data_IF_874375022875
#
_entry.id   IF_874375022875
#
_cell.length_a   1.000
_cell.length_b   1.000
_cell.length_c   1.000
_cell.angle_alpha   90.00
_cell.angle_beta   90.00
_cell.angle_gamma   90.00
#
_symmetry.space_group_name_H-M   'P 1'
#
loop_
_entity.id
_entity.type
_entity.pdbx_description
1 polymer ?
#
# COMPACT_ATOMS: atom_id res chain seq x y z
N UNK A 1 -8.77 1.94 18.08
CA UNK A 1 -8.89 1.75 16.40
C UNK A 1 -8.39 1.93 15.69
N UNK A 2 -7.12 3.29 15.34
CA UNK A 2 -6.35 3.52 14.30
C UNK A 2 -5.00 2.84 14.77
N UNK A 3 -4.64 2.63 16.03
CA UNK A 3 -3.20 2.14 16.04
C UNK A 3 -3.42 0.38 15.89
N UNK A 4 -5.18 -0.58 15.99
CA UNK A 4 -5.01 -1.53 15.31
C UNK A 4 -4.81 -1.65 13.86
N UNK A 5 -5.24 -0.40 13.46
CA UNK A 5 -5.05 -0.39 12.10
C UNK A 5 -3.23 -0.05 11.59
N UNK A 6 -2.62 0.24 12.17
CA UNK A 6 -1.32 0.84 12.08
C UNK A 6 -0.72 -0.74 12.47
N UNK A 7 -1.09 -1.16 13.00
CA UNK A 7 -0.06 -2.97 13.40
C UNK A 7 -0.61 -3.67 12.29
N UNK A 8 -2.10 -3.59 11.58
CA UNK A 8 -2.37 -4.40 10.57
C UNK A 8 -1.43 -4.27 9.58
N UNK A 9 -1.58 -2.70 9.34
CA UNK A 9 -0.52 -2.20 8.09
C UNK A 9 0.64 -2.89 8.35
N UNK A 10 1.40 -2.24 9.24
CA UNK A 10 2.68 -2.99 9.73
C UNK A 10 2.99 -4.53 9.49
N UNK A 11 1.92 -5.38 9.61
CA UNK A 11 2.12 -6.50 9.77
C UNK A 11 1.78 -7.29 8.35
N UNK A 12 1.01 -6.28 7.64
CA UNK A 12 1.34 -6.88 6.41
C UNK A 12 2.10 -6.04 5.25
N UNK A 13 2.70 -5.14 5.54
CA UNK A 13 4.05 -4.43 5.29
C UNK A 13 5.44 -5.12 5.32
N UNK A 14 5.56 -5.76 6.53
CA UNK A 14 6.39 -6.94 6.50
C UNK A 14 6.37 -8.09 5.90
N UNK A 15 5.52 -8.75 6.34
CA UNK A 15 5.11 -10.04 4.61
C UNK A 15 5.07 -9.66 2.76
N UNK A 16 4.80 -8.21 2.96
CA UNK A 16 5.40 -7.57 1.45
C UNK A 16 6.69 -7.86 1.53
N UNK A 17 7.32 -7.14 2.16
CA UNK A 17 8.60 -7.01 2.00
C UNK A 17 9.59 -8.33 2.06
N UNK A 18 9.40 -9.10 3.35
CA UNK A 18 9.74 -10.26 2.63
C UNK A 18 9.72 -11.13 1.15
N UNK A 19 8.37 -11.44 1.06
CA UNK A 19 8.17 -11.49 -0.42
C UNK A 19 8.94 -10.82 -1.60
N UNK A 20 9.27 -9.89 -1.42
CA UNK A 20 9.89 -9.09 -1.97
C UNK A 20 11.32 -9.36 -2.17
N UNK A 21 12.18 -9.23 -1.00
CA UNK A 21 13.41 -9.91 -0.81
C UNK A 21 13.54 -11.32 -0.72
N UNK A 22 12.51 -12.38 -0.58
CA UNK A 22 12.96 -13.91 -1.37
C UNK A 22 12.46 -13.92 -3.00
N UNK A 23 11.91 -12.66 -3.45
CA UNK A 23 11.92 -12.97 -4.90
C UNK A 23 13.06 -12.16 -5.62
N UNK A 24 13.34 -11.22 -5.27
CA UNK A 24 15.20 -10.26 -5.47
C UNK A 24 15.75 -11.29 -5.23
N UNK A 25 15.73 -12.52 -4.00
CA UNK A 25 16.89 -13.56 -4.26
C UNK A 25 17.29 -14.29 -4.96
N UNK A 26 15.83 -14.87 -5.31
CA UNK A 26 15.58 -15.98 -6.00
C UNK A 26 15.79 -15.71 -7.53
N UNK A 27 15.17 -14.78 -7.82
CA UNK A 27 15.02 -14.75 -9.52
C UNK A 27 15.93 -13.01 -9.80
N UNK A 28 15.96 -12.47 -8.73
CA UNK A 28 16.77 -11.18 -9.63
C UNK A 28 15.83 -10.69 -9.97
N UNK A 29 15.88 -9.92 -11.41
CA UNK A 29 14.89 -9.10 -12.61
C UNK A 29 13.95 -10.56 -13.05
N UNK A 30 13.05 -10.11 -12.94
CA UNK A 30 12.04 -11.03 -13.27
C UNK A 30 11.48 -10.33 -14.65
N UNK A 31 11.66 -11.77 -15.50
CA UNK A 31 11.30 -11.30 -16.99
C UNK A 31 10.81 -12.49 -17.31
N UNK A 32 10.16 -12.86 -18.58
CA UNK A 32 8.97 -13.65 -18.96
C UNK A 32 9.47 -15.08 -18.96
N UNK A 33 10.90 -15.15 -18.93
CA UNK A 33 11.84 -16.64 -18.89
C UNK A 33 11.54 -17.29 -17.32
N UNK A 34 11.30 -16.80 -16.37
CA UNK A 34 11.22 -16.77 -15.73
C UNK A 34 9.97 -17.02 -14.40
N UNK A 35 8.67 -16.85 -15.58
CA UNK A 35 7.38 -17.04 -15.20
C UNK A 35 6.80 -18.15 -14.58
N UNK A 36 7.62 -19.57 -15.25
CA UNK A 36 6.72 -20.32 -15.37
C UNK A 36 7.26 -21.14 -14.41
N UNK A 37 8.65 -20.50 -13.67
CA UNK A 37 9.13 -21.72 -12.71
C UNK A 37 8.17 -20.77 -11.61
N UNK A 38 7.93 -19.35 -11.29
CA UNK A 38 7.38 -18.54 -10.13
C UNK A 38 6.21 -19.04 -10.04
N UNK A 39 5.45 -19.63 -11.09
CA UNK A 39 4.26 -19.86 -11.55
C UNK A 39 4.02 -21.55 -10.44
N UNK A 40 5.12 -22.25 -10.71
CA UNK A 40 5.10 -23.71 -10.43
C UNK A 40 5.47 -23.53 -8.92
N UNK A 41 6.15 -22.92 -8.22
CA UNK A 41 7.21 -23.12 -7.24
C UNK A 41 6.13 -21.70 -5.93
N UNK A 42 5.77 -20.83 -6.78
CA UNK A 42 5.90 -19.50 -5.93
C UNK A 42 4.54 -19.04 -6.43
N UNK A 43 3.58 -19.40 -7.00
CA UNK A 43 2.42 -18.85 -7.19
C UNK A 43 1.30 -18.35 -5.71
N UNK A 44 1.56 -19.11 -4.94
CA UNK A 44 1.52 -18.90 -3.25
C UNK A 44 1.85 -17.37 -2.96
N UNK A 45 2.85 -17.67 -3.01
CA UNK A 45 3.67 -15.95 -2.70
C UNK A 45 3.10 -14.89 -3.60
N UNK A 46 2.93 -15.20 -4.90
CA UNK A 46 2.43 -14.21 -5.77
C UNK A 46 0.76 -13.78 -5.02
N UNK A 47 -0.08 -14.91 -4.79
CA UNK A 47 -1.50 -14.41 -3.88
C UNK A 47 -1.26 -13.73 -2.89
N UNK A 48 -0.38 -14.13 -1.91
CA UNK A 48 -0.04 -13.51 -0.24
C UNK A 48 0.33 -12.13 -1.24
N UNK A 49 1.22 -11.88 -2.08
CA UNK A 49 1.42 -10.35 -2.32
C UNK A 49 0.19 -9.81 -2.81
N UNK A 50 -0.33 -10.18 -3.75
CA UNK A 50 -1.85 -9.63 -4.16
C UNK A 50 -2.95 -9.67 -3.31
N UNK A 51 -2.83 -10.46 -2.62
CA UNK A 51 -3.84 -9.85 -1.32
C UNK A 51 -3.00 -9.04 -0.18
N UNK A 52 -2.04 -9.07 0.10
CA UNK A 52 -1.47 -8.19 1.53
C UNK A 52 -1.29 -6.69 0.86
N UNK A 53 -0.92 -6.21 -1.22
CA UNK A 53 -0.80 -5.82 -1.36
C UNK A 53 -2.55 -4.70 -1.37
N UNK A 54 -3.37 -5.60 -1.53
CA UNK A 54 -4.74 -5.04 -1.54
C UNK A 54 -5.23 -4.52 -0.61
N UNK A 55 -5.03 -5.63 0.83
CA UNK A 55 -5.20 -5.03 1.85
C UNK A 55 -4.60 -3.95 2.75
N UNK A 56 -3.35 -3.46 2.22
CA UNK A 56 -2.95 -2.29 2.78
C UNK A 56 -3.57 -0.89 2.11
N UNK A 57 -3.93 -0.96 0.47
CA UNK A 57 -5.02 -0.50 -0.03
C UNK A 57 -5.93 0.02 0.38
N UNK A 58 -6.54 -1.09 0.61
CA UNK A 58 -8.00 -0.85 1.06
C UNK A 58 -7.83 -0.50 2.82
N UNK A 59 -7.26 -0.97 3.50
CA UNK A 59 -6.94 -0.22 4.99
C UNK A 59 -6.50 1.18 4.91
N UNK A 60 -5.63 1.94 3.88
CA UNK A 60 -5.27 2.98 3.91
C UNK A 60 -6.43 3.86 3.67
N UNK A 61 -7.07 3.85 2.50
CA UNK A 61 -8.05 4.59 1.78
C UNK A 61 -9.00 4.32 2.29
N UNK A 62 -9.97 2.95 2.84
CA UNK A 62 -11.37 3.40 3.39
C UNK A 62 -11.58 3.56 5.29
N UNK A 63 -10.23 3.63 5.63
CA UNK A 63 -9.59 3.81 7.27
C UNK A 63 -9.28 4.85 7.32
N UNK A 64 -7.96 4.95 7.26
CA UNK A 64 -6.66 5.37 8.26
C UNK A 64 -6.57 6.48 7.70
N UNK A 65 -7.00 6.63 6.68
CA UNK A 65 -6.97 8.67 5.99
C UNK A 65 -7.88 9.04 6.55
N UNK A 66 -9.02 8.34 6.61
CA UNK A 66 -9.88 9.07 7.51
C UNK A 66 -9.41 9.56 9.34
N UNK A 67 -9.73 8.21 9.72
CA UNK A 67 -8.79 8.32 11.35
C UNK A 67 -7.87 9.25 11.64
N UNK A 68 -6.55 9.29 10.58
CA UNK A 68 -5.40 10.44 10.89
C UNK A 68 -6.07 11.88 10.71
N UNK A 69 -6.56 11.84 9.36
CA UNK A 69 -7.14 13.58 9.69
C UNK A 69 -8.35 14.39 10.60
N UNK A 70 -9.00 12.99 11.18
CA UNK A 70 -9.69 13.12 12.44
C UNK A 70 -8.73 13.56 13.85
N UNK A 71 -8.05 12.87 13.62
CA UNK A 71 -6.88 12.91 14.95
C UNK A 71 -5.90 14.56 14.70
N UNK A 72 -6.22 14.55 13.78
CA UNK A 72 -5.62 15.92 13.61
C UNK A 72 -6.54 17.34 13.46
N UNK A 73 -7.76 16.64 14.46
CA UNK A 73 -8.73 17.97 13.99
C UNK A 73 -8.95 18.27 12.82
N UNK A 74 -9.38 17.60 11.88
CA UNK A 74 -9.81 17.84 10.61
C UNK A 74 -11.43 17.56 10.73
N UNK A 75 -12.40 18.48 10.20
CA UNK A 75 -13.74 18.26 10.41
C UNK A 75 -13.74 17.53 8.85
N UNK A 76 -14.53 16.45 8.64
CA UNK A 76 -14.47 15.47 7.58
C UNK A 76 -15.92 15.33 7.41
N UNK A 77 -17.12 16.41 7.69
CA UNK A 77 -18.42 16.37 7.50
C UNK A 77 -18.60 16.67 5.92
N UNK A 78 -19.57 16.02 5.23
CA UNK A 78 -20.03 15.61 3.88
C UNK A 78 -18.71 16.27 3.02
N UNK A 79 -17.28 15.67 3.40
CA UNK A 79 -15.92 15.70 2.86
C UNK A 79 -16.00 14.06 1.51
N UNK A 80 -15.89 14.46 0.28
CA UNK A 80 -15.85 13.67 -0.97
C UNK A 80 -14.29 12.46 -0.58
N UNK A 81 -14.32 11.53 -1.38
CA UNK A 81 -13.11 11.00 -1.46
C UNK A 81 -11.84 11.90 -2.04
N UNK A 82 -12.00 12.65 -2.69
CA UNK A 82 -11.15 13.36 -3.59
C UNK A 82 -10.90 14.39 -2.56
N UNK A 83 -11.70 14.60 -1.78
CA UNK A 83 -11.00 15.93 -0.44
C UNK A 83 -10.51 15.28 0.77
N UNK A 84 -10.78 13.71 0.70
CA UNK A 84 -9.95 13.42 1.97
C UNK A 84 -8.37 13.26 1.35
N UNK A 85 -8.53 12.90 -0.14
CA UNK A 85 -7.15 12.62 -0.59
C UNK A 85 -5.94 13.97 -0.45
N UNK A 86 -6.75 14.89 -0.90
CA UNK A 86 -6.41 16.72 -1.27
C UNK A 86 -5.79 16.94 0.31
N UNK A 87 -6.76 16.46 1.20
CA UNK A 87 -5.94 16.70 3.00
C UNK A 87 -4.76 15.66 3.39
N UNK A 88 -4.37 14.25 2.99
CA UNK A 88 -3.88 13.51 2.71
C UNK A 88 -2.54 13.71 2.13
N UNK A 89 -2.27 14.58 0.76
CA UNK A 89 -1.31 15.26 0.20
C UNK A 89 -0.89 16.39 1.17
N UNK A 90 -1.73 17.35 1.32
CA UNK A 90 -1.52 18.46 1.67
C UNK A 90 -0.65 18.22 3.48
N UNK A 91 -1.05 17.11 3.91
CA UNK A 91 -0.23 16.73 5.10
C UNK A 91 0.64 16.24 4.72
N UNK A 92 1.41 15.71 3.55
CA UNK A 92 2.61 14.71 2.99
C UNK A 92 2.48 13.64 3.27
N UNK A 93 1.65 12.78 3.64
CA UNK A 93 0.80 11.88 3.99
C UNK A 93 1.59 10.45 2.58
N UNK A 94 0.65 11.11 1.12
CA UNK A 94 1.16 10.57 -0.18
C UNK A 94 2.00 11.73 -0.72
N UNK A 95 2.61 11.59 -1.56
CA UNK A 95 3.52 12.50 -2.28
C UNK A 95 2.94 13.27 -3.38
N UNK A 96 1.11 12.75 -3.50
CA UNK A 96 0.67 12.76 -4.81
C UNK A 96 -0.45 11.84 -4.81
N UNK A 97 -1.95 13.06 -5.10
CA UNK A 97 -3.04 12.15 -5.31
C UNK A 97 -2.79 11.11 -6.70
N UNK A 98 -2.03 11.21 -8.07
CA UNK A 98 -1.16 10.83 -9.00
C UNK A 98 -0.66 9.37 -8.60
N UNK A 99 -0.32 9.60 -7.88
CA UNK A 99 1.22 8.34 -6.65
C UNK A 99 -0.01 7.31 -6.72
N UNK A 100 -1.25 7.60 -4.97
CA UNK A 100 -2.09 7.05 -5.07
C UNK A 100 -3.26 6.30 -5.82
N UNK A 101 -3.55 7.46 -6.72
CA UNK A 101 -4.40 5.99 -7.85
C UNK A 101 -3.08 5.48 -8.74
N UNK A 102 -1.94 5.67 -8.83
CA UNK A 102 -0.94 4.94 -9.71
C UNK A 102 -0.88 3.30 -9.07
N UNK A 103 -1.06 3.58 -8.04
CA UNK A 103 -1.32 2.41 -6.70
C UNK A 103 -2.34 1.31 -7.16
N UNK A 104 -3.21 2.66 -7.00
CA UNK A 104 -4.61 1.87 -7.44
C UNK A 104 -4.82 0.80 -8.73
N UNK A 105 -4.41 1.29 -9.76
CA UNK A 105 -3.95 0.85 -11.35
C UNK A 105 -3.33 -0.57 -11.33
N UNK A 106 -2.51 -0.57 -10.55
CA UNK A 106 -1.31 -1.25 -9.91
C UNK A 106 -2.05 -2.67 -9.82
N UNK A 107 -2.95 -2.24 -8.58
CA UNK A 107 -4.10 -3.55 -7.72
C UNK A 107 -5.11 -4.08 -9.18
N UNK A 108 -5.59 -3.73 -9.52
CA UNK A 108 -6.55 -3.54 -10.79
C UNK A 108 -6.26 -4.37 -11.86
N UNK A 109 -5.09 -3.81 -12.02
CA UNK A 109 -4.31 -4.76 -13.30
C UNK A 109 -4.15 -6.61 -13.48
N UNK A 110 -4.37 -6.79 -11.91
CA UNK A 110 -4.00 -8.01 -11.48
C UNK A 110 -5.39 -8.75 -11.17
N UNK A 111 -6.84 -8.04 -11.23
CA UNK A 111 -8.12 -8.35 -11.02
C UNK A 111 -8.76 -8.60 -12.42
N UNK A 112 -8.42 -7.91 -13.18
CA UNK A 112 -8.32 -8.40 -14.60
C UNK A 112 -7.48 -10.00 -14.95
N UNK A 113 -8.48 -10.94 -15.03
CA UNK A 113 -7.74 -12.13 -15.11
C UNK A 113 -6.48 -12.26 -15.93
N UNK A 114 -5.51 -12.45 -15.50
CA UNK A 114 -4.12 -12.29 -16.19
C UNK A 114 -4.13 -12.64 -17.73
N UNK A 115 -3.89 -11.24 -18.08
CA UNK A 115 -3.76 -11.09 -19.66
C UNK A 115 -3.74 -12.68 -20.03
N UNK A 116 -4.02 -13.07 -21.46
CA UNK A 116 -3.16 -13.89 -22.22
C UNK A 116 -1.85 -13.81 -22.33
N UNK A 117 -1.19 -12.85 -22.56
CA UNK A 117 0.12 -12.43 -22.38
C UNK A 117 1.03 -12.19 -21.64
N UNK A 118 1.66 -13.72 -20.80
CA UNK A 118 2.76 -13.28 -19.83
C UNK A 118 3.45 -12.33 -19.48
N UNK A 119 4.07 -11.41 -20.51
CA UNK A 119 4.34 -10.05 -20.42
C UNK A 119 4.15 -8.87 -19.24
N UNK A 120 2.82 -8.99 -19.80
CA UNK A 120 1.65 -8.70 -18.70
C UNK A 120 1.31 -8.65 -17.55
N UNK A 121 1.83 -10.36 -17.29
CA UNK A 121 1.81 -10.31 -15.91
C UNK A 121 3.08 -9.90 -15.48
N UNK A 122 3.94 -10.56 -15.88
CA UNK A 122 5.63 -9.79 -15.28
C UNK A 122 5.46 -8.86 -14.80
N UNK A 123 5.17 -7.76 -15.64
CA UNK A 123 5.28 -6.36 -15.61
C UNK A 123 4.56 -5.90 -14.21
N UNK A 124 2.97 -6.55 -14.60
CA UNK A 124 2.57 -5.83 -13.23
C UNK A 124 2.75 -6.71 -11.57
N UNK A 125 3.64 -7.91 -11.59
CA UNK A 125 4.41 -8.54 -10.82
C UNK A 125 5.70 -7.52 -10.19
N UNK A 126 6.33 -6.78 -10.98
CA UNK A 126 7.79 -5.95 -10.60
C UNK A 126 7.00 -4.44 -10.62
N UNK A 127 5.84 -4.33 -10.64
CA UNK A 127 5.15 -3.33 -10.43
C UNK A 127 4.50 -2.51 -9.19
N UNK A 128 4.25 -4.05 -8.40
CA UNK A 128 3.99 -4.42 -7.37
C UNK A 128 4.88 -4.23 -6.42
N UNK A 129 6.38 -5.26 -6.31
CA UNK A 129 7.45 -5.76 -6.10
C UNK A 129 7.67 -4.01 -5.95
N UNK A 130 8.09 -3.24 -6.81
CA UNK A 130 8.76 -1.71 -6.76
C UNK A 130 8.01 -0.63 -5.55
N UNK A 131 6.28 -0.75 -5.68
CA UNK A 131 5.39 -0.02 -5.39
C UNK A 131 5.34 -0.34 -3.91
N UNK A 132 6.06 -1.35 -3.66
CA UNK A 132 6.04 -1.90 -1.91
C UNK A 132 7.03 -0.69 -1.01
N UNK A 133 7.85 -0.12 -1.17
CA UNK A 133 8.53 1.51 -1.28
C UNK A 133 8.22 1.85 -0.64
N UNK A 134 6.76 2.97 -1.89
CA UNK A 134 5.68 3.76 -1.56
C UNK A 134 4.63 3.43 -0.57
N UNK A 135 4.51 1.98 -0.33
CA UNK A 135 3.67 1.92 1.06
C UNK A 135 4.49 2.12 2.27
N UNK A 136 5.49 1.61 2.32
CA UNK A 136 6.63 1.54 3.40
C UNK A 136 6.83 3.40 3.71
N UNK A 137 6.88 4.07 2.97
CA UNK A 137 6.94 5.41 3.13
C UNK A 137 5.32 6.16 3.66
N UNK A 138 4.28 5.36 2.95
CA UNK A 138 2.89 5.96 3.20
C UNK A 138 2.95 5.60 4.72
N UNK A 139 2.94 4.47 5.12
CA UNK A 139 2.22 3.84 6.77
C UNK A 139 3.83 4.15 7.55
N UNK A 140 5.38 4.40 6.87
CA UNK A 140 5.82 5.62 8.22
C UNK A 140 5.06 7.10 8.33
N UNK A 141 4.77 7.85 7.21
CA UNK A 141 4.19 8.99 7.27
C UNK A 141 2.68 9.23 8.04
N UNK A 142 2.16 7.98 8.05
CA UNK A 142 1.13 7.55 9.19
C UNK A 142 1.45 7.60 9.93
N UNK A 143 2.25 6.78 10.51
CA UNK A 143 3.09 6.37 12.06
C UNK A 143 3.61 8.14 12.72
N UNK A 144 4.23 8.58 11.82
CA UNK A 144 5.01 10.34 12.13
C UNK A 144 3.80 11.13 12.62
N UNK A 145 2.71 11.18 11.85
CA UNK A 145 1.43 12.12 11.87
C UNK A 145 0.50 11.72 13.24
N UNK A 146 0.37 9.97 13.35
CA UNK A 146 -0.32 9.72 14.71
C UNK A 146 0.36 10.14 15.91
N UNK A 147 1.77 10.24 15.66
CA UNK A 147 2.55 10.41 16.94
C UNK A 147 2.67 12.40 17.40
N UNK A 148 2.74 12.22 16.50
CA UNK A 148 2.56 14.33 16.55
C UNK A 148 1.05 14.38 17.22
N UNK A 149 -0.32 14.07 16.59
CA UNK A 149 -1.49 14.19 16.95
C UNK A 149 -1.66 14.08 18.33
N UNK A 150 -0.72 12.32 18.98
CA UNK A 150 -0.95 12.28 20.25
C UNK A 150 -0.54 13.56 21.27
N UNK A 151 1.12 13.84 20.67
CA UNK A 151 1.71 14.74 21.73
C UNK A 151 1.22 15.98 22.06
N UNK A 152 0.42 16.65 20.46
CA UNK A 152 -0.62 17.91 20.38
C UNK A 152 -1.40 17.82 21.68
N UNK A 153 -2.21 16.89 21.93
CA UNK A 153 -2.95 16.44 22.75
C UNK A 153 -2.79 15.88 24.03
N UNK A 154 -1.59 15.86 24.71
CA UNK A 154 -0.89 15.33 25.84
C UNK A 154 -0.56 16.65 26.55
N UNK A 155 -0.18 17.66 25.76
CA UNK A 155 0.58 19.04 25.99
C UNK A 155 -0.84 20.14 26.11
N UNK A 156 -1.75 19.82 25.81
CA UNK A 156 -3.46 20.60 25.83
C UNK A 156 -3.94 20.79 27.69
N UNK A 157 -3.51 19.40 28.21
CA UNK A 157 -4.78 18.64 29.60
C UNK A 157 -3.23 19.33 30.80
#
# INVERSE_FOLDING_TARGET
MIEFHIKVLNDSLEILKNIRDEFNEKYGNIDVSKYEDIKSYDIKSLDTLAYRFSKIQSLLGEKVFKEILEKLEYDLTDKSYIDILQYIEKEGIINSIYEWKKLREIRNSLSHDYSEEIESVVNAINEMLDSIEIFEKIVKKVEEKYEYANQVKSGRN
#
